data_IF_704969995968
#
_entry.id   IF_704969995968
#
_cell.length_a   1.000
_cell.length_b   1.000
_cell.length_c   1.000
_cell.angle_alpha   90.00
_cell.angle_beta   90.00
_cell.angle_gamma   90.00
#
_symmetry.space_group_name_H-M   'P 1'
#
loop_
_entity.id
_entity.type
_entity.pdbx_description
1 polymer ?
#
# COMPACT_ATOMS: atom_id res chain seq x y z
N UNK A 1 21.14 59.39 -72.27
CA UNK A 1 20.72 58.24 -72.68
C UNK A 1 20.80 56.98 -71.96
N UNK A 2 22.24 56.36 -72.34
CA UNK A 2 22.99 54.75 -71.47
C UNK A 2 22.77 54.94 -70.24
N UNK A 3 23.56 56.08 -70.00
CA UNK A 3 23.86 56.05 -68.31
C UNK A 3 22.85 56.15 -67.17
N UNK A 4 21.54 56.61 -68.26
CA UNK A 4 20.24 56.65 -67.26
C UNK A 4 20.06 55.12 -67.23
N UNK A 5 19.72 54.61 -68.32
CA UNK A 5 19.58 53.16 -68.24
C UNK A 5 20.61 52.17 -67.44
N UNK A 6 21.42 52.49 -67.50
CA UNK A 6 22.34 51.75 -66.30
C UNK A 6 22.10 52.05 -64.94
N UNK A 7 21.88 53.33 -64.67
CA UNK A 7 21.15 53.23 -63.39
C UNK A 7 20.03 52.50 -62.94
N UNK A 8 19.23 52.87 -63.86
CA UNK A 8 17.35 51.98 -63.78
C UNK A 8 18.09 50.51 -63.80
N UNK A 9 18.45 50.09 -64.49
CA UNK A 9 18.97 48.70 -63.94
C UNK A 9 19.27 48.39 -62.43
N UNK A 10 20.74 49.04 -62.36
CA UNK A 10 21.41 48.74 -61.03
C UNK A 10 19.95 49.11 -59.85
N UNK A 11 19.27 49.97 -59.75
CA UNK A 11 18.39 50.59 -58.76
C UNK A 11 17.82 49.17 -58.99
N UNK A 12 17.29 48.30 -60.42
CA UNK A 12 15.86 47.50 -60.11
C UNK A 12 16.38 46.23 -59.51
N UNK A 13 17.62 45.72 -59.26
CA UNK A 13 18.51 44.71 -59.16
C UNK A 13 18.74 45.10 -57.41
N UNK A 14 18.98 46.69 -57.27
CA UNK A 14 19.21 46.96 -55.46
C UNK A 14 17.56 46.67 -54.91
N UNK A 15 16.85 46.75 -55.42
CA UNK A 15 15.45 47.04 -54.98
C UNK A 15 14.86 45.28 -54.64
N UNK A 16 15.14 44.49 -55.80
CA UNK A 16 15.08 42.92 -55.66
C UNK A 16 15.52 42.51 -54.97
N UNK A 17 17.20 42.58 -54.81
CA UNK A 17 17.93 41.78 -53.51
C UNK A 17 17.58 42.73 -51.97
N UNK A 18 16.95 43.96 -51.78
CA UNK A 18 16.55 44.06 -50.40
C UNK A 18 14.74 43.59 -50.44
N UNK A 19 14.27 43.40 -51.52
CA UNK A 19 13.00 42.66 -51.36
C UNK A 19 13.09 40.62 -50.90
N UNK A 20 14.37 40.51 -51.49
CA UNK A 20 14.87 38.53 -51.07
C UNK A 20 15.35 38.55 -49.85
N UNK A 21 16.17 39.68 -49.75
CA UNK A 21 16.52 39.77 -48.26
C UNK A 21 15.34 39.88 -46.55
N UNK A 22 14.56 40.63 -47.27
CA UNK A 22 13.19 40.87 -46.30
C UNK A 22 12.28 39.53 -45.98
N UNK A 23 12.02 38.80 -47.56
CA UNK A 23 11.86 37.39 -47.60
C UNK A 23 12.34 36.77 -46.87
N UNK A 24 13.67 36.76 -46.80
CA UNK A 24 14.50 35.39 -46.10
C UNK A 24 14.28 36.22 -44.64
N UNK A 25 14.75 36.86 -44.22
CA UNK A 25 14.42 37.41 -42.58
C UNK A 25 12.80 36.95 -42.16
N UNK A 26 11.78 37.41 -42.77
CA UNK A 26 10.51 36.83 -42.58
C UNK A 26 10.26 35.39 -42.78
N UNK A 27 10.67 34.79 -43.40
CA UNK A 27 10.74 33.00 -43.35
C UNK A 27 11.52 32.43 -42.16
N UNK A 28 13.27 33.38 -41.57
CA UNK A 28 13.65 32.51 -40.67
C UNK A 28 12.99 32.79 -39.43
N UNK A 29 12.33 34.60 -39.10
CA UNK A 29 11.29 34.53 -38.18
C UNK A 29 9.92 33.69 -37.57
N UNK A 30 9.63 33.00 -39.16
CA UNK A 30 8.76 32.41 -38.83
C UNK A 30 8.81 31.26 -38.28
N UNK A 31 10.13 30.52 -38.77
CA UNK A 31 10.80 29.34 -38.62
C UNK A 31 11.14 29.17 -36.77
N UNK A 32 11.65 30.07 -36.64
CA UNK A 32 11.93 30.11 -35.27
C UNK A 32 10.69 30.84 -34.49
N UNK A 33 9.67 30.94 -34.84
CA UNK A 33 8.06 31.44 -34.28
C UNK A 33 7.91 29.61 -34.07
N UNK A 34 8.20 28.97 -35.19
CA UNK A 34 7.07 27.78 -35.03
C UNK A 34 7.89 26.75 -34.28
N UNK A 35 9.46 26.71 -34.12
CA UNK A 35 10.20 26.37 -33.29
C UNK A 35 10.05 26.64 -31.87
N UNK A 36 9.94 27.86 -31.43
CA UNK A 36 9.15 28.43 -30.32
C UNK A 36 8.11 27.47 -29.77
N UNK A 37 7.05 27.76 -30.61
CA UNK A 37 5.96 27.42 -30.47
C UNK A 37 5.66 25.73 -29.86
N UNK A 38 6.46 25.40 -30.78
CA UNK A 38 6.77 23.37 -30.91
C UNK A 38 7.22 23.20 -29.22
N UNK A 39 8.38 24.11 -29.42
CA UNK A 39 8.98 23.74 -27.87
C UNK A 39 7.98 23.96 -26.38
N UNK A 40 7.31 25.15 -26.54
CA UNK A 40 6.58 24.96 -25.48
C UNK A 40 5.36 24.23 -25.24
N UNK A 41 4.63 23.61 -26.44
CA UNK A 41 3.94 23.07 -26.20
C UNK A 41 4.23 21.66 -25.91
N UNK A 42 5.47 21.28 -26.85
CA UNK A 42 6.06 20.24 -25.86
C UNK A 42 6.29 19.77 -24.34
N UNK A 43 6.46 21.21 -23.73
CA UNK A 43 6.88 21.42 -22.06
C UNK A 43 5.17 21.05 -21.52
N UNK A 44 4.49 21.76 -21.77
CA UNK A 44 3.06 21.89 -21.46
C UNK A 44 2.67 20.25 -21.49
N UNK A 45 2.69 19.73 -22.82
CA UNK A 45 2.52 17.99 -22.51
C UNK A 45 3.22 17.38 -21.87
N UNK A 46 4.50 17.22 -21.63
CA UNK A 46 5.49 17.02 -20.63
C UNK A 46 5.04 16.99 -19.37
N UNK A 47 4.34 18.14 -18.87
CA UNK A 47 3.73 18.79 -17.46
C UNK A 47 2.67 18.09 -16.99
N UNK A 48 1.99 18.00 -18.17
CA UNK A 48 0.55 17.18 -17.67
C UNK A 48 1.11 15.52 -17.46
N UNK A 49 1.44 15.12 -18.05
CA UNK A 49 1.81 13.89 -17.99
C UNK A 49 2.59 13.57 -16.58
N UNK A 50 3.33 14.33 -16.15
CA UNK A 50 4.04 14.44 -14.64
C UNK A 50 2.93 14.97 -13.90
N UNK A 51 2.05 15.39 -14.21
CA UNK A 51 0.74 15.58 -13.22
C UNK A 51 -0.01 14.44 -12.64
N UNK A 52 -0.62 14.14 -14.03
CA UNK A 52 -1.32 12.53 -14.19
C UNK A 52 -0.58 11.70 -13.35
N UNK A 53 1.10 11.46 -13.65
CA UNK A 53 1.86 10.34 -12.89
C UNK A 53 1.59 10.81 -11.78
N UNK A 54 2.04 11.78 -11.22
CA UNK A 54 2.36 12.17 -9.53
C UNK A 54 1.01 12.32 -8.70
N UNK A 55 -0.84 12.07 -9.47
CA UNK A 55 -1.76 11.74 -8.83
C UNK A 55 -2.23 10.16 -8.84
N UNK A 56 -1.52 9.33 -9.62
CA UNK A 56 -1.43 7.96 -9.74
C UNK A 56 -0.98 7.47 -8.43
N UNK A 57 0.59 8.14 -8.21
CA UNK A 57 1.40 7.76 -7.56
C UNK A 57 0.51 8.28 -6.09
N UNK A 58 0.35 9.15 -5.61
CA UNK A 58 -0.25 9.66 -4.75
C UNK A 58 -1.71 8.75 -4.39
N UNK A 59 -2.32 8.36 -4.86
CA UNK A 59 -4.10 7.75 -5.26
C UNK A 59 -2.89 6.19 -4.55
N UNK A 60 -2.40 6.02 -5.39
CA UNK A 60 -1.19 4.30 -4.58
C UNK A 60 -1.53 4.05 -3.49
N UNK A 61 -0.47 5.51 -3.27
CA UNK A 61 0.13 5.71 -1.36
C UNK A 61 -1.33 5.66 -0.33
N UNK A 62 -2.09 6.75 -1.05
CA UNK A 62 -3.00 7.17 -0.13
C UNK A 62 -4.19 5.63 0.13
N UNK A 63 -4.43 4.31 -0.92
CA UNK A 63 -4.84 3.59 -0.87
C UNK A 63 -4.65 2.36 0.05
N UNK A 64 -3.02 2.56 -0.43
CA UNK A 64 -2.08 1.19 0.13
C UNK A 64 -2.14 1.54 2.19
N UNK A 65 -1.81 3.23 2.11
CA UNK A 65 -2.04 3.80 3.78
C UNK A 65 -3.31 3.54 4.05
N UNK A 66 -4.23 3.36 3.60
CA UNK A 66 -5.40 3.33 4.51
C UNK A 66 -6.16 1.75 4.52
N UNK A 67 -5.15 0.65 3.50
CA UNK A 67 -5.51 -0.61 3.73
C UNK A 67 -4.38 -1.19 5.01
N UNK A 68 -3.50 -0.56 4.86
CA UNK A 68 -2.63 -0.52 5.94
C UNK A 68 -2.96 -0.11 7.26
N UNK A 69 -3.61 0.99 7.53
CA UNK A 69 -4.58 1.26 8.94
C UNK A 69 -5.33 0.72 9.09
N UNK A 70 -6.55 0.32 8.22
CA UNK A 70 -7.89 -0.41 8.19
C UNK A 70 -6.98 -1.99 9.06
N UNK A 71 -5.73 -2.83 7.93
CA UNK A 71 -5.32 -3.80 9.03
C UNK A 71 -5.19 -3.72 10.17
N UNK A 72 -3.96 -2.65 10.66
CA UNK A 72 -3.67 -2.35 11.51
C UNK A 72 -4.80 -1.88 12.86
N UNK A 73 -6.06 -1.54 12.27
CA UNK A 73 -6.89 -1.99 13.45
C UNK A 73 -8.40 -2.72 13.47
N UNK A 74 -8.10 -3.74 12.33
CA UNK A 74 -8.40 -5.18 13.00
C UNK A 74 -7.12 -6.07 13.70
N UNK A 75 -6.41 -6.02 13.60
CA UNK A 75 -5.52 -6.75 14.60
C UNK A 75 -5.40 -6.09 16.18
N UNK A 76 -5.68 -5.32 16.15
CA UNK A 76 -5.62 -3.93 17.43
C UNK A 76 -6.84 -4.65 17.78
N UNK A 77 -8.26 -4.83 17.26
CA UNK A 77 -9.34 -5.26 17.76
C UNK A 77 -9.44 -6.27 17.49
N UNK A 78 -8.31 -7.31 17.17
CA UNK A 78 -8.20 -8.78 17.04
C UNK A 78 -7.24 -8.83 19.05
N UNK A 79 -6.05 -8.24 18.77
CA UNK A 79 -5.54 -8.32 20.08
C UNK A 79 -6.53 -7.86 20.96
N UNK A 80 -7.19 -6.36 21.17
CA UNK A 80 -7.91 -6.05 22.47
C UNK A 80 -9.01 -7.39 22.46
N UNK A 81 -9.62 -8.21 21.36
CA UNK A 81 -10.39 -9.45 21.76
C UNK A 81 -9.84 -10.16 22.52
N UNK A 82 -9.56 -9.79 23.71
CA UNK A 82 -9.05 -11.20 25.05
C UNK A 82 -9.83 -11.81 24.87
N UNK A 83 -9.61 -13.45 24.41
CA UNK A 83 -10.83 -14.25 24.46
C UNK A 83 -10.38 -14.72 26.25
N UNK A 84 -11.86 -13.91 26.90
CA UNK A 84 -11.78 -13.51 28.31
C UNK A 84 -11.82 -15.28 28.23
N UNK A 85 -11.01 -15.75 28.71
CA UNK A 85 -11.10 -17.47 29.17
C UNK A 85 -11.64 -17.21 30.79
N UNK A 86 -12.48 -17.80 30.98
CA UNK A 86 -12.75 -17.80 32.29
C UNK A 86 -11.73 -18.50 33.38
N UNK A 87 -11.24 -17.96 34.25
CA UNK A 87 -10.11 -18.56 35.14
C UNK A 87 -10.99 -19.15 36.03
N UNK A 88 -10.52 -20.43 36.54
CA UNK A 88 -10.74 -21.25 37.56
C UNK A 88 -9.53 -21.56 38.61
N UNK A 89 -9.90 -21.65 39.90
CA UNK A 89 -8.73 -21.56 41.00
C UNK A 89 -8.77 -23.20 40.80
N UNK A 90 -7.68 -23.62 41.65
CA UNK A 90 -7.39 -25.35 41.49
C UNK A 90 -8.57 -25.57 42.73
N UNK A 91 -9.33 -25.33 43.91
CA UNK A 91 -9.97 -25.51 44.65
C UNK A 91 -11.28 -26.18 43.95
N UNK A 92 -11.53 -24.96 43.25
CA UNK A 92 -12.84 -25.75 42.04
C UNK A 92 -12.65 -26.69 41.48
N UNK A 93 -11.06 -26.84 40.54
CA UNK A 93 -10.83 -27.97 39.73
C UNK A 93 -11.14 -29.00 41.07
N UNK A 94 -10.40 -29.41 41.85
CA UNK A 94 -10.05 -30.51 42.53
C UNK A 94 -12.06 -30.75 43.18
N UNK A 95 -12.45 -29.98 43.80
CA UNK A 95 -13.83 -30.40 43.92
C UNK A 95 -15.02 -30.57 43.13
N UNK A 96 -14.98 -30.00 41.82
CA UNK A 96 -15.35 -30.45 40.54
C UNK A 96 -14.69 -31.82 40.00
N UNK A 97 -13.64 -32.20 40.33
CA UNK A 97 -13.11 -33.91 39.97
C UNK A 97 -13.00 -34.79 41.38
N UNK A 98 -13.64 -34.26 42.18
CA UNK A 98 -13.59 -35.07 43.61
C UNK A 98 -12.05 -35.68 43.92
N UNK A 99 -11.13 -34.00 43.87
CA UNK A 99 -10.03 -34.53 43.66
C UNK A 99 -8.87 -35.29 43.06
N UNK A 100 -9.40 -35.32 42.09
CA UNK A 100 -9.24 -36.25 40.57
C UNK A 100 -9.18 -37.48 40.66
N UNK A 101 -10.35 -37.81 41.24
CA UNK A 101 -10.96 -39.15 41.44
C UNK A 101 -10.87 -39.77 40.01
N UNK A 102 -10.31 -41.41 40.23
CA UNK A 102 -10.23 -42.18 38.65
C UNK A 102 -11.59 -42.53 38.37
N UNK A 103 -12.71 -42.60 39.04
CA UNK A 103 -14.00 -42.87 39.13
C UNK A 103 -14.48 -41.81 37.90
N UNK A 104 -13.61 -40.60 37.76
CA UNK A 104 -13.91 -39.70 36.83
C UNK A 104 -13.64 -39.30 35.79
N UNK A 105 -12.16 -39.76 35.92
CA UNK A 105 -11.24 -39.78 34.61
C UNK A 105 -11.83 -40.78 33.21
N UNK A 106 -11.95 -39.82 32.31
CA UNK A 106 -12.34 -40.07 30.89
C UNK A 106 -11.46 -40.80 29.86
N UNK A 107 -10.17 -40.22 30.25
CA UNK A 107 -8.85 -40.90 29.29
C UNK A 107 -7.51 -40.67 29.68
N UNK A 108 -6.80 -41.08 28.95
CA UNK A 108 -5.45 -40.45 29.32
C UNK A 108 -4.45 -40.42 28.03
N UNK A 109 -3.37 -39.89 27.73
CA UNK A 109 -2.17 -39.33 26.88
C UNK A 109 -1.08 -39.09 26.94
N UNK A 110 -0.33 -38.94 26.01
CA UNK A 110 1.12 -38.22 25.93
C UNK A 110 1.53 -37.05 26.61
N UNK A 111 -0.21 -36.22 26.93
CA UNK A 111 -0.24 -34.72 27.61
C UNK A 111 -0.63 -35.17 29.20
N UNK A 112 -1.39 -36.52 29.47
CA UNK A 112 -1.85 -36.56 31.05
C UNK A 112 -3.35 -36.83 31.07
N UNK A 113 -3.51 -37.03 32.29
CA UNK A 113 -5.32 -37.38 32.29
C UNK A 113 -6.03 -36.53 31.69
N UNK A 114 -7.39 -36.80 32.01
CA UNK A 114 -8.42 -36.08 31.16
C UNK A 114 -9.84 -36.27 32.23
N UNK A 115 -10.48 -35.42 32.95
CA UNK A 115 -11.13 -35.73 33.90
C UNK A 115 -12.93 -35.13 33.73
N UNK A 116 -14.08 -35.98 33.77
CA UNK A 116 -15.59 -35.53 33.93
C UNK A 116 -15.33 -34.61 34.89
N UNK A 117 -16.45 -33.55 34.59
CA UNK A 117 -16.84 -32.39 36.07
C UNK A 117 -17.44 -31.19 35.35
N UNK A 118 -17.92 -30.92 36.52
CA UNK A 118 -19.79 -29.88 35.99
C UNK A 118 -18.48 -28.28 36.53
N UNK A 119 -18.32 -27.64 36.13
CA UNK A 119 -18.12 -26.12 36.62
C UNK A 119 -19.39 -25.10 36.04
N UNK A 120 -19.72 -24.35 37.04
CA UNK A 120 -20.52 -23.49 36.30
C UNK A 120 -22.12 -24.13 35.94
N UNK A 121 -22.59 -25.21 36.54
CA UNK A 121 -23.55 -25.99 36.08
C UNK A 121 -23.56 -26.20 34.80
N UNK A 122 -22.17 -26.08 34.16
CA UNK A 122 -22.06 -26.65 32.42
C UNK A 122 -20.93 -28.02 32.43
N UNK A 123 -21.12 -28.95 31.62
CA UNK A 123 -20.25 -30.49 32.00
C UNK A 123 -19.27 -29.60 31.13
N UNK A 124 -18.17 -30.63 31.60
CA UNK A 124 -16.71 -29.92 30.73
C UNK A 124 -15.68 -31.26 31.07
N UNK A 125 -14.62 -31.03 30.31
CA UNK A 125 -13.29 -32.15 30.77
C UNK A 125 -12.12 -31.46 30.99
N UNK A 126 -11.39 -31.62 31.89
CA UNK A 126 -10.53 -30.99 32.74
C UNK A 126 -9.37 -31.98 32.29
N UNK A 127 -8.18 -31.28 31.81
CA UNK A 127 -7.13 -31.89 31.15
C UNK A 127 -5.82 -31.81 31.93
N UNK A 128 -5.59 -32.52 32.74
CA UNK A 128 -4.25 -32.28 33.69
C UNK A 128 -3.01 -32.66 33.16
N UNK A 129 -2.35 -31.18 32.62
CA UNK A 129 -1.07 -31.52 31.87
C UNK A 129 0.41 -31.99 32.68
N UNK A 130 1.13 -33.05 32.16
CA UNK A 130 1.98 -33.42 33.24
C UNK A 130 3.29 -32.63 32.74
N UNK A 131 3.95 -32.11 34.18
CA UNK A 131 4.51 -31.06 34.44
C UNK A 131 6.31 -31.33 33.67
N UNK A 132 6.63 -33.00 33.22
CA UNK A 132 7.41 -33.40 32.46
C UNK A 132 7.13 -33.44 30.81
N UNK A 133 5.98 -33.14 30.47
CA UNK A 133 5.81 -33.03 29.37
C UNK A 133 6.26 -31.57 28.62
N UNK A 134 7.32 -31.74 28.18
CA UNK A 134 8.82 -30.74 27.70
C UNK A 134 7.88 -29.84 26.20
N UNK A 135 6.57 -30.02 26.02
CA UNK A 135 6.11 -28.97 25.30
C UNK A 135 4.80 -28.61 26.39
N UNK A 136 4.36 -28.79 27.34
CA UNK A 136 3.02 -28.63 28.22
C UNK A 136 2.36 -27.26 28.22
N UNK A 137 3.50 -26.67 28.67
CA UNK A 137 3.39 -25.17 28.70
C UNK A 137 2.61 -24.14 26.95
N UNK A 138 3.84 -24.97 26.00
CA UNK A 138 3.89 -23.99 25.14
C UNK A 138 2.42 -24.61 24.23
N UNK A 139 2.03 -25.75 24.67
CA UNK A 139 0.60 -26.36 24.07
C UNK A 139 -0.76 -25.90 24.58
N UNK A 140 -0.44 -25.29 26.22
CA UNK A 140 -1.30 -24.48 26.89
C UNK A 140 -2.05 -23.56 25.68
N UNK A 141 -1.12 -23.14 25.59
CA UNK A 141 -0.77 -21.84 24.77
C UNK A 141 -1.31 -21.55 23.60
N UNK A 142 -1.06 -23.11 22.67
CA UNK A 142 -1.48 -22.86 21.45
C UNK A 142 -3.11 -23.81 21.26
N UNK A 143 -3.58 -24.32 22.14
CA UNK A 143 -5.28 -24.80 22.60
C UNK A 143 -5.94 -23.77 22.59
#
# INVERSE_FOLDING_TARGET
AKELHQWQIEEARKLEEAKLAGEAALAIAEMEKAKSKAAIEAAEAARRLAEIEAQKRMNAEMKAKKEAEEKKKVLDALANSEVRYRKYNIQEIEAATEFFSESLKIGEGGYGPVYKATLDHTAVAIKVLRPDAAQGRMQFQQE
#
